data_IF_536871892591
#
_entry.id   IF_536871892591
#
_cell.length_a   1.000
_cell.length_b   1.000
_cell.length_c   1.000
_cell.angle_alpha   90.00
_cell.angle_beta   90.00
_cell.angle_gamma   90.00
#
_symmetry.space_group_name_H-M   'P 1'
#
loop_
_entity.id
_entity.type
_entity.pdbx_description
1 polymer ?
#
# COMPACT_ATOMS: atom_id res chain seq x y z
N UNK A 1 -21.99 -15.79 -24.67
CA UNK A 1 -20.52 -15.27 -24.31
C UNK A 1 -20.81 -14.63 -22.98
N UNK A 2 -20.05 -15.04 -22.04
CA UNK A 2 -20.18 -14.73 -20.50
C UNK A 2 -19.01 -13.31 -20.42
N UNK A 3 -19.31 -11.89 -20.44
CA UNK A 3 -18.07 -11.13 -20.46
C UNK A 3 -18.02 -11.21 -18.85
N UNK A 4 -17.17 -12.12 -18.33
CA UNK A 4 -17.37 -11.88 -17.10
C UNK A 4 -15.54 -10.96 -17.16
N UNK A 5 -16.06 -9.18 -16.60
CA UNK A 5 -15.02 -8.32 -16.05
C UNK A 5 -13.83 -8.72 -15.72
N UNK A 6 -12.96 -8.94 -15.86
CA UNK A 6 -11.55 -9.25 -15.44
C UNK A 6 -11.33 -8.23 -14.32
N UNK A 7 -11.66 -8.36 -13.31
CA UNK A 7 -11.43 -7.86 -12.26
C UNK A 7 -9.58 -7.58 -11.90
N UNK A 8 -9.02 -6.34 -12.25
CA UNK A 8 -7.63 -6.46 -11.65
C UNK A 8 -7.48 -6.71 -10.84
N UNK A 9 -6.39 -8.17 -10.23
CA UNK A 9 -6.17 -8.43 -9.07
C UNK A 9 -5.94 -7.26 -8.15
N UNK A 10 -5.70 -6.62 -7.26
CA UNK A 10 -5.27 -5.83 -6.30
C UNK A 10 -4.40 -6.39 -4.99
N UNK A 11 -3.92 -6.00 -4.58
CA UNK A 11 -3.43 -6.09 -3.09
C UNK A 11 -4.10 -4.65 -2.47
N UNK A 12 -4.86 -5.60 -0.75
CA UNK A 12 -4.87 -4.41 -0.48
C UNK A 12 -4.29 -4.04 1.33
N UNK A 13 -3.78 -3.08 1.40
CA UNK A 13 -3.07 -2.81 2.88
C UNK A 13 -4.52 -2.25 3.92
N UNK A 14 -4.69 -2.68 4.48
CA UNK A 14 -5.94 -1.94 5.03
C UNK A 14 -4.93 -1.85 6.58
N UNK A 15 -4.95 -0.43 6.99
CA UNK A 15 -4.62 0.01 8.19
C UNK A 15 -5.62 0.33 9.32
N UNK A 16 -6.71 -0.33 9.37
CA UNK A 16 -7.77 0.07 10.39
C UNK A 16 -7.38 -1.16 11.45
N UNK A 17 -7.26 -0.03 12.73
CA UNK A 17 -6.51 -0.72 14.17
C UNK A 17 -5.19 -0.23 14.09
N UNK A 18 -4.36 0.03 13.05
CA UNK A 18 -3.29 0.78 12.94
C UNK A 18 -2.82 1.88 13.52
N UNK A 19 -2.08 2.52 14.82
CA UNK A 19 -2.32 3.66 15.54
C UNK A 19 -1.17 4.41 14.45
N UNK A 20 0.39 3.40 14.64
CA UNK A 20 1.51 3.97 14.14
C UNK A 20 2.15 2.99 13.26
N UNK A 21 2.95 3.55 12.20
CA UNK A 21 3.73 3.03 11.48
C UNK A 21 5.20 3.16 11.35
N UNK A 22 6.52 2.71 11.59
CA UNK A 22 7.45 3.50 11.47
C UNK A 22 7.96 3.32 10.11
N UNK A 23 8.41 4.84 9.55
CA UNK A 23 9.31 4.62 8.50
C UNK A 23 9.82 3.91 7.77
N UNK A 24 10.96 2.64 8.70
CA UNK A 24 11.99 1.75 8.42
C UNK A 24 11.25 0.65 7.46
N UNK A 25 9.56 0.39 8.70
CA UNK A 25 9.19 -0.99 7.73
C UNK A 25 7.81 -0.53 7.12
N UNK A 26 7.63 0.73 7.29
CA UNK A 26 7.08 0.95 5.82
C UNK A 26 7.73 1.14 4.75
N UNK A 27 9.08 1.60 4.22
CA UNK A 27 9.86 1.73 3.38
C UNK A 27 9.91 0.01 2.72
N UNK A 28 11.27 -1.03 3.78
CA UNK A 28 10.42 -2.29 3.58
C UNK A 28 9.66 -3.11 3.01
N UNK A 29 8.20 -2.68 3.62
CA UNK A 29 7.21 -3.34 3.24
C UNK A 29 6.76 -2.58 1.90
N UNK A 30 6.41 -1.01 1.84
CA UNK A 30 6.11 -1.18 0.28
C UNK A 30 7.63 -1.52 -0.62
N UNK A 31 8.61 -1.22 -0.97
CA UNK A 31 9.29 -1.68 -1.43
C UNK A 31 9.49 -3.30 -2.04
N UNK A 32 9.03 -4.37 -0.79
CA UNK A 32 9.02 -5.94 -1.17
C UNK A 32 7.78 -6.14 -2.23
N UNK A 33 6.79 -5.27 -1.91
CA UNK A 33 5.42 -5.51 -2.51
C UNK A 33 5.70 -5.07 -4.06
N UNK A 34 5.92 -3.94 -4.24
CA UNK A 34 6.08 -2.62 -5.69
C UNK A 34 7.01 -3.82 -6.28
N UNK A 35 7.87 -3.95 -6.08
CA UNK A 35 8.87 -5.12 -6.61
C UNK A 35 8.48 -6.66 -7.13
N UNK A 36 7.41 -6.78 -5.93
CA UNK A 36 7.01 -8.41 -6.32
C UNK A 36 5.91 -8.03 -7.58
N UNK A 37 4.73 -7.16 -7.36
CA UNK A 37 3.70 -7.02 -8.09
C UNK A 37 3.34 -5.73 -8.87
N UNK A 38 4.05 -5.07 -8.32
CA UNK A 38 4.06 -3.46 -9.23
C UNK A 38 3.16 -2.68 -8.24
N UNK A 39 3.59 -1.02 -8.46
CA UNK A 39 2.58 -0.57 -7.27
C UNK A 39 1.41 0.02 -7.73
N UNK A 40 1.01 -0.30 -9.29
CA UNK A 40 -0.48 -0.07 -9.78
C UNK A 40 -1.30 -1.39 -9.05
N UNK A 41 -0.98 -2.62 -8.96
CA UNK A 41 -1.50 -3.39 -8.06
C UNK A 41 -1.73 -2.61 -5.99
N UNK A 42 -1.35 -2.00 -5.62
CA UNK A 42 -1.14 -1.86 -4.36
C UNK A 42 -2.58 -0.75 -4.10
N UNK A 43 -3.02 -0.74 -3.27
CA UNK A 43 -4.49 -0.11 -2.69
C UNK A 43 -4.17 -0.38 -1.47
N UNK A 44 -3.78 1.36 -0.78
CA UNK A 44 -4.02 1.75 0.91
C UNK A 44 -5.48 1.94 1.49
N UNK A 45 -5.70 1.66 2.37
CA UNK A 45 -7.17 1.94 2.95
C UNK A 45 -7.17 2.21 4.25
N UNK A 46 -7.94 3.05 5.03
CA UNK A 46 -8.00 3.14 6.57
C UNK A 46 -7.18 3.70 7.25
N UNK A 47 -6.49 4.67 6.25
CA UNK A 47 -5.17 5.09 7.33
C UNK A 47 -5.84 6.17 8.01
N UNK A 48 -4.67 6.80 9.38
CA UNK A 48 -4.56 7.83 10.02
C UNK A 48 -4.02 8.63 9.71
N UNK A 49 -3.54 10.01 9.58
CA UNK A 49 -2.97 10.93 9.51
C UNK A 49 -1.90 10.56 10.29
N UNK A 50 -1.09 10.20 11.36
CA UNK A 50 0.26 9.98 11.43
C UNK A 50 0.86 8.66 10.65
N UNK A 51 -0.21 7.72 10.20
CA UNK A 51 0.42 6.45 8.84
C UNK A 51 0.57 7.58 7.82
N UNK A 52 0.10 8.35 7.55
CA UNK A 52 -0.74 8.93 6.06
C UNK A 52 1.05 9.94 6.10
N UNK A 53 1.59 10.33 7.11
CA UNK A 53 2.97 11.14 7.69
C UNK A 53 4.08 10.17 6.81
N UNK A 54 3.46 8.99 8.04
CA UNK A 54 4.79 8.32 7.49
C UNK A 54 4.74 7.70 6.00
N UNK A 55 3.88 7.58 5.22
CA UNK A 55 3.76 7.19 3.93
C UNK A 55 4.39 7.83 2.82
N UNK A 56 3.63 9.05 3.28
CA UNK A 56 4.64 10.24 2.53
C UNK A 56 6.08 10.34 2.76
N UNK A 57 6.53 10.32 4.00
CA UNK A 57 7.99 10.30 4.19
C UNK A 57 8.60 9.72 3.57
N UNK A 58 8.38 8.37 3.27
CA UNK A 58 8.61 7.05 2.66
C UNK A 58 8.67 7.62 1.08
N UNK A 59 7.50 7.65 0.23
CA UNK A 59 7.56 7.98 -1.02
C UNK A 59 8.11 8.83 -1.51
N UNK A 60 9.08 10.15 -0.59
CA UNK A 60 9.92 11.06 -1.43
C UNK A 60 11.37 10.48 -1.40
N UNK A 61 11.84 9.39 -0.87
CA UNK A 61 12.66 8.91 -1.21
C UNK A 61 12.83 7.79 -2.46
N UNK A 62 11.41 7.04 -2.92
CA UNK A 62 10.85 6.62 -4.12
C UNK A 62 11.70 7.14 -5.50
#
# INVERSE_FOLDING_TARGET
MVNGSVEKEKIILDFTGVEVLSPSYADELLQSLENKYGEEKIEIINTVPAIQETLRAVEIHG
#
